data_IF_339538790918
#
_entry.id   IF_339538790918
#
_cell.length_a   1.000
_cell.length_b   1.000
_cell.length_c   1.000
_cell.angle_alpha   90.00
_cell.angle_beta   90.00
_cell.angle_gamma   90.00
#
_symmetry.space_group_name_H-M   'P 1'
#
loop_
_entity.id
_entity.type
_entity.pdbx_description
1 polymer ?
#
# COMPACT_ATOMS: atom_id res chain seq x y z
N UNK A 1 -61.97 -58.78 -1.55
CA UNK A 1 -61.12 -60.33 -1.91
C UNK A 1 -59.66 -59.37 -2.01
N UNK A 2 -58.41 -60.15 -0.83
CA UNK A 2 -57.27 -59.54 -1.16
C UNK A 2 -56.71 -57.98 -0.94
N UNK A 3 -55.88 -58.25 0.59
CA UNK A 3 -54.78 -58.37 0.74
C UNK A 3 -53.59 -58.16 -0.03
N UNK A 4 -52.72 -57.30 -0.14
CA UNK A 4 -51.03 -57.05 1.08
C UNK A 4 -50.63 -55.63 0.77
N UNK A 5 -49.97 -55.12 2.10
CA UNK A 5 -49.18 -55.51 3.02
C UNK A 5 -48.06 -56.44 3.00
N UNK A 6 -46.81 -54.53 2.62
CA UNK A 6 -45.94 -54.50 3.68
C UNK A 6 -44.64 -55.15 3.77
N UNK A 7 -43.18 -55.21 3.33
CA UNK A 7 -42.47 -55.25 4.15
C UNK A 7 -41.90 -56.23 4.65
N UNK A 8 -39.84 -56.98 4.94
CA UNK A 8 -39.58 -56.17 6.01
C UNK A 8 -38.26 -55.71 5.51
N UNK A 9 -37.45 -55.02 6.57
CA UNK A 9 -36.11 -54.28 6.81
C UNK A 9 -35.16 -55.55 7.76
N UNK A 10 -34.10 -55.51 7.87
CA UNK A 10 -33.14 -55.66 8.17
C UNK A 10 -31.52 -56.18 7.58
N UNK A 11 -30.33 -55.63 8.06
CA UNK A 11 -29.81 -55.26 9.15
C UNK A 11 -28.61 -54.39 8.76
N UNK A 12 -28.37 -53.52 9.82
CA UNK A 12 -26.44 -53.42 10.25
C UNK A 12 -26.44 -52.33 10.90
N UNK A 13 -26.07 -52.49 12.25
CA UNK A 13 -26.08 -51.71 13.04
C UNK A 13 -24.48 -51.13 13.29
N UNK A 14 -23.77 -50.09 12.78
CA UNK A 14 -22.69 -48.97 13.11
C UNK A 14 -22.35 -48.04 14.24
N UNK A 15 -21.91 -47.79 15.39
CA UNK A 15 -21.71 -47.24 16.36
C UNK A 15 -20.51 -46.16 15.57
N UNK A 16 -20.85 -45.23 15.69
CA UNK A 16 -18.95 -44.43 15.33
C UNK A 16 -19.00 -42.73 15.94
N UNK A 17 -18.12 -42.96 16.55
CA UNK A 17 -17.39 -41.61 18.13
C UNK A 17 -17.83 -40.35 17.48
N UNK A 18 -18.27 -39.27 18.85
CA UNK A 18 -18.13 -38.13 18.69
C UNK A 18 -17.03 -37.78 18.74
N UNK A 19 -16.80 -37.15 17.68
CA UNK A 19 -15.55 -36.78 17.39
C UNK A 19 -15.49 -35.04 17.58
N UNK A 20 -15.00 -34.44 18.56
CA UNK A 20 -14.70 -33.09 18.87
C UNK A 20 -14.14 -32.37 17.78
N UNK A 21 -14.57 -31.61 17.15
CA UNK A 21 -14.27 -31.56 15.58
C UNK A 21 -13.54 -29.96 16.34
N UNK A 22 -12.17 -29.67 17.08
CA UNK A 22 -10.79 -28.70 17.31
C UNK A 22 -10.81 -27.95 15.75
N UNK A 23 -11.65 -27.48 15.17
CA UNK A 23 -10.92 -27.10 13.79
C UNK A 23 -9.92 -25.70 14.74
N UNK A 24 -8.92 -26.45 14.33
CA UNK A 24 -7.57 -25.58 14.70
C UNK A 24 -7.28 -23.98 13.35
N UNK A 25 -7.88 -23.01 14.11
CA UNK A 25 -7.72 -22.01 12.72
C UNK A 25 -6.47 -22.07 12.64
N UNK A 26 -6.02 -21.87 11.53
CA UNK A 26 -4.84 -21.94 11.08
C UNK A 26 -4.64 -20.42 11.07
N UNK A 27 -3.39 -19.72 11.31
CA UNK A 27 -3.05 -18.75 11.78
C UNK A 27 -2.84 -17.60 10.41
N UNK A 28 -3.87 -16.79 10.06
CA UNK A 28 -3.92 -16.16 9.05
C UNK A 28 -2.59 -15.28 8.79
N UNK A 29 -2.16 -15.88 7.79
CA UNK A 29 -0.48 -15.30 7.54
C UNK A 29 -1.18 -14.00 6.82
N UNK A 30 -1.24 -12.57 7.54
CA UNK A 30 -0.95 -11.39 7.62
C UNK A 30 0.55 -11.64 6.20
N UNK A 31 -0.15 -11.39 4.82
CA UNK A 31 1.11 -10.90 3.94
C UNK A 31 1.63 -10.49 3.94
N UNK A 32 3.29 -11.48 3.99
CA UNK A 32 4.56 -10.74 4.51
C UNK A 32 4.70 -9.55 3.21
N UNK A 33 4.29 -8.19 4.67
CA UNK A 33 4.65 -6.69 4.13
C UNK A 33 6.26 -6.80 3.52
N UNK A 34 6.08 -5.40 2.43
CA UNK A 34 7.88 -5.78 1.53
C UNK A 34 8.78 -5.26 2.95
N UNK A 35 9.80 -6.06 3.09
CA UNK A 35 10.98 -5.38 3.72
C UNK A 35 11.67 -4.70 4.02
N UNK A 36 11.78 -3.65 4.86
CA UNK A 36 12.67 -2.21 4.71
C UNK A 36 11.79 -1.15 4.38
N UNK A 37 12.70 -0.08 3.42
CA UNK A 37 11.47 1.08 3.28
C UNK A 37 10.94 0.95 1.48
N UNK A 38 9.37 1.18 1.76
CA UNK A 38 8.89 0.69 0.47
C UNK A 38 7.44 2.07 0.56
N UNK A 39 6.86 2.21 -0.54
CA UNK A 39 5.56 2.74 -0.78
C UNK A 39 4.36 2.20 -0.16
N UNK A 40 3.92 3.32 0.82
CA UNK A 40 2.48 2.73 0.79
C UNK A 40 1.53 3.06 0.29
N UNK A 41 0.79 3.88 0.69
CA UNK A 41 -0.09 4.58 -0.53
C UNK A 41 0.41 6.02 -1.23
N UNK A 42 -0.01 6.11 -2.66
CA UNK A 42 0.44 7.16 -3.35
C UNK A 42 -1.15 8.17 -3.94
N UNK A 43 -1.56 9.45 -3.82
CA UNK A 43 -2.33 10.58 -4.59
C UNK A 43 -1.29 10.75 -5.54
N UNK A 44 -2.08 10.15 -6.21
CA UNK A 44 -0.87 10.84 -8.16
C UNK A 44 -1.86 11.55 -8.62
N UNK A 45 -3.02 11.92 -8.60
CA UNK A 45 -4.10 12.76 -8.76
C UNK A 45 -5.05 13.16 -7.82
N UNK A 46 -4.66 14.30 -7.15
CA UNK A 46 -5.41 15.01 -6.25
C UNK A 46 -6.93 15.57 -6.38
N UNK A 47 -7.80 15.23 -5.28
CA UNK A 47 -8.60 15.30 -5.42
C UNK A 47 -9.05 17.41 -5.45
N UNK A 48 -10.47 17.41 -6.44
CA UNK A 48 -10.44 18.52 -6.96
C UNK A 48 -10.35 19.32 -8.31
N UNK A 49 -9.79 20.15 -8.19
CA UNK A 49 -9.40 20.73 -9.46
C UNK A 49 -8.08 20.79 -9.44
N UNK A 50 -7.29 20.57 -10.79
CA UNK A 50 -6.22 20.84 -11.07
C UNK A 50 -6.01 22.38 -11.40
N UNK A 51 -5.50 23.02 -10.72
CA UNK A 51 -5.31 24.81 -10.68
C UNK A 51 -3.52 25.07 -10.43
N UNK A 52 -3.03 24.24 -10.09
CA UNK A 52 -1.44 24.56 -9.67
C UNK A 52 -1.41 25.45 -8.20
N UNK A 53 -2.66 25.67 -7.82
CA UNK A 53 -2.08 26.15 -6.27
C UNK A 53 -2.07 25.58 -5.68
N UNK A 54 -1.04 26.00 -4.08
CA UNK A 54 -0.25 24.91 -3.47
C UNK A 54 -1.11 24.41 -2.33
N UNK A 55 -2.51 24.11 -2.75
CA UNK A 55 -3.41 23.10 -2.13
C UNK A 55 -3.64 22.17 -2.82
N UNK A 56 -3.74 22.28 -4.25
CA UNK A 56 -4.00 21.25 -5.19
C UNK A 56 -2.30 20.51 -5.63
N UNK A 57 -1.43 21.31 -6.02
CA UNK A 57 -0.06 20.84 -5.31
C UNK A 57 0.21 19.77 -4.16
N UNK A 58 -0.50 20.08 -3.14
CA UNK A 58 -0.23 19.35 -1.60
C UNK A 58 -1.42 17.98 -1.91
N UNK A 59 -2.28 18.31 -2.71
CA UNK A 59 -2.81 16.85 -2.90
C UNK A 59 -2.86 15.33 -3.48
N UNK A 60 -1.77 15.94 -4.11
CA UNK A 60 -0.67 15.31 -4.41
C UNK A 60 0.83 14.55 -3.48
N UNK A 61 0.90 13.33 -2.86
CA UNK A 61 1.76 12.93 -2.60
C UNK A 61 2.14 11.45 -2.97
N UNK A 62 3.33 11.01 -2.02
CA UNK A 62 3.29 10.04 -1.85
C UNK A 62 3.61 9.11 -0.34
N UNK A 63 3.06 8.07 0.32
CA UNK A 63 3.67 7.62 1.41
C UNK A 63 5.07 6.66 1.36
N UNK A 64 6.05 6.77 2.30
CA UNK A 64 7.10 6.24 2.24
C UNK A 64 7.15 5.39 3.61
N UNK A 65 6.73 4.06 4.01
CA UNK A 65 6.41 3.61 5.07
C UNK A 65 8.05 2.85 5.64
N UNK A 66 8.43 2.73 6.70
CA UNK A 66 9.57 1.88 7.15
C UNK A 66 9.44 0.73 7.67
N UNK A 67 9.27 -0.38 6.97
CA UNK A 67 8.75 -1.62 7.80
C UNK A 67 9.75 -2.40 8.25
N UNK A 68 11.15 -2.02 8.67
CA UNK A 68 11.83 -2.95 9.75
C UNK A 68 11.74 -2.45 10.98
N UNK A 69 12.03 -2.74 11.83
CA UNK A 69 12.48 -3.22 13.49
C UNK A 69 13.27 -1.93 13.69
N UNK A 70 13.69 -1.20 12.65
CA UNK A 70 14.99 0.42 13.42
C UNK A 70 14.41 1.26 12.35
N UNK A 71 15.11 2.43 13.33
CA UNK A 71 15.07 3.73 12.75
C UNK A 71 15.63 3.67 11.27
N UNK A 72 15.69 4.43 10.14
CA UNK A 72 16.18 4.94 8.99
C UNK A 72 16.39 6.22 9.19
N UNK A 73 17.75 6.18 8.52
CA UNK A 73 18.50 7.59 8.18
C UNK A 73 17.70 8.05 6.88
N UNK A 74 16.74 8.72 6.07
CA UNK A 74 16.51 8.68 4.61
C UNK A 74 17.44 9.85 3.60
N UNK A 75 18.87 10.47 4.71
CA UNK A 75 19.48 11.40 3.55
C UNK A 75 20.50 10.83 2.69
N UNK A 76 20.08 11.27 1.32
CA UNK A 76 20.34 10.99 0.38
C UNK A 76 19.52 9.92 -0.46
N UNK A 77 18.42 9.25 0.17
CA UNK A 77 17.58 8.46 -0.91
C UNK A 77 16.88 9.68 -1.81
N UNK A 78 16.23 8.99 -2.65
CA UNK A 78 15.44 9.45 -3.92
C UNK A 78 14.10 9.26 -4.06
N UNK A 79 13.40 10.15 -4.14
CA UNK A 79 12.21 9.86 -4.82
C UNK A 79 11.90 10.39 -6.60
N UNK A 80 11.90 9.14 -7.55
CA UNK A 80 12.02 9.65 -8.80
C UNK A 80 10.72 9.17 -9.58
N UNK A 81 10.09 9.97 -10.37
CA UNK A 81 8.53 9.67 -11.66
C UNK A 81 9.76 9.30 -12.72
N UNK A 82 8.45 8.76 -13.65
CA UNK A 82 9.01 8.49 -14.95
C UNK A 82 9.48 10.07 -15.87
N UNK A 83 9.08 11.08 -15.79
CA UNK A 83 9.05 12.32 -16.21
C UNK A 83 10.58 12.62 -16.30
N UNK A 84 11.14 12.23 -15.01
CA UNK A 84 12.67 13.14 -14.44
C UNK A 84 12.75 13.43 -13.40
N UNK A 85 11.11 14.13 -12.42
CA UNK A 85 11.56 15.06 -11.34
C UNK A 85 12.05 13.84 -10.64
N UNK A 86 13.18 14.48 -9.59
CA UNK A 86 13.82 13.94 -8.27
C UNK A 86 13.28 14.67 -7.12
N UNK A 87 13.27 13.99 -6.32
CA UNK A 87 13.22 14.27 -4.85
C UNK A 87 14.31 13.53 -4.40
N UNK A 88 15.20 14.83 -3.20
CA UNK A 88 16.46 14.35 -2.74
C UNK A 88 15.90 14.48 -1.06
N UNK A 89 15.87 13.44 -0.56
CA UNK A 89 16.01 13.72 1.20
C UNK A 89 17.05 14.15 1.45
N UNK A 90 16.58 15.10 2.58
CA UNK A 90 17.66 15.93 3.41
C UNK A 90 17.91 14.70 4.54
N UNK A 91 18.41 15.79 5.57
CA UNK A 91 18.46 14.76 7.11
C UNK A 91 17.29 14.46 7.69
N UNK A 92 16.61 13.52 7.96
CA UNK A 92 15.24 12.83 8.12
C UNK A 92 14.93 11.43 8.38
N UNK A 93 14.88 10.94 10.04
CA UNK A 93 14.80 9.72 10.11
C UNK A 93 13.44 9.42 10.48
N UNK A 94 13.30 8.10 9.98
CA UNK A 94 11.98 7.36 10.04
C UNK A 94 12.13 6.42 10.77
N UNK A 95 11.10 6.44 11.49
CA UNK A 95 11.28 5.49 13.11
C UNK A 95 10.75 3.99 12.22
N UNK A 96 10.68 2.93 13.45
CA UNK A 96 10.36 1.80 13.06
C UNK A 96 9.02 1.44 12.74
N UNK A 97 8.66 1.29 11.99
CA UNK A 97 7.04 0.79 11.69
C UNK A 97 5.80 2.39 11.24
N UNK A 98 6.96 3.37 11.12
CA UNK A 98 6.35 4.96 10.65
C UNK A 98 6.47 5.10 9.41
N UNK A 99 5.60 6.61 9.12
CA UNK A 99 5.67 6.86 7.50
C UNK A 99 6.03 8.11 7.36
N UNK A 100 6.66 8.47 6.01
CA UNK A 100 6.89 9.81 6.00
C UNK A 100 5.76 9.97 4.83
N UNK A 101 5.36 11.13 4.71
CA UNK A 101 4.22 11.60 3.73
C UNK A 101 5.15 12.96 2.79
N UNK A 102 5.56 12.33 1.61
CA UNK A 102 6.06 13.70 0.66
C UNK A 102 4.82 14.14 0.04
N UNK A 103 4.87 15.06 0.00
CA UNK A 103 3.77 16.30 -0.56
C UNK A 103 4.66 16.84 -1.89
N UNK A 104 3.49 17.03 -3.01
CA UNK A 104 4.40 17.74 -4.10
C UNK A 104 4.68 18.97 -4.00
N UNK A 105 3.66 20.05 -3.09
CA UNK A 105 3.69 21.50 -2.87
C UNK A 105 5.06 22.05 -1.97
N UNK A 106 4.26 22.99 -1.94
CA UNK A 106 5.37 24.03 -0.76
C UNK A 106 4.61 23.56 0.41
N UNK A 107 5.60 23.32 1.55
CA UNK A 107 4.99 23.66 3.05
C UNK A 107 6.39 23.65 3.58
N UNK A 108 6.41 23.65 5.15
CA UNK A 108 7.81 23.46 6.45
C UNK A 108 7.34 22.06 6.23
N UNK A 109 8.78 21.06 6.30
CA UNK A 109 9.09 20.38 7.22
C UNK A 109 8.92 19.72 8.42
N UNK A 110 8.16 18.86 8.95
CA UNK A 110 7.34 18.79 10.01
C UNK A 110 7.63 16.94 10.10
N UNK A 111 7.16 16.50 11.89
CA UNK A 111 7.38 15.48 11.74
C UNK A 111 6.39 14.20 10.92
N UNK A 112 6.56 13.39 10.25
CA UNK A 112 5.64 12.98 9.41
C UNK A 112 5.37 13.06 8.32
N UNK A 113 5.50 14.68 7.66
CA UNK A 113 5.32 15.11 6.39
C UNK A 113 6.58 16.10 6.04
N UNK A 114 6.90 16.06 4.61
CA UNK A 114 7.87 16.61 3.91
C UNK A 114 7.40 17.14 2.52
N UNK A 115 7.84 17.92 2.32
CA UNK A 115 7.51 18.48 1.29
C UNK A 115 8.51 18.56 -0.26
N UNK A 116 8.46 18.16 -1.49
CA UNK A 116 9.04 18.60 -2.18
C UNK A 116 8.78 20.27 -3.00
N UNK A 117 8.12 20.67 -2.45
CA UNK A 117 8.59 22.91 -2.82
C UNK A 117 8.26 23.00 -3.94
N UNK A 118 7.37 21.89 -4.82
CA UNK A 118 7.83 22.56 -6.68
C UNK A 118 6.04 23.34 -6.63
N UNK A 119 6.16 23.76 -7.77
CA UNK A 119 5.27 24.86 -8.36
C UNK A 119 4.38 24.02 -9.41
N UNK A 120 4.92 22.79 -9.47
CA UNK A 120 4.02 22.13 -10.56
C UNK A 120 3.78 20.52 -10.18
N UNK A 121 2.83 19.95 -10.44
CA UNK A 121 2.63 18.54 -10.61
C UNK A 121 3.68 17.55 -10.88
N UNK A 122 3.80 16.24 -10.31
CA UNK A 122 5.06 15.36 -10.78
C UNK A 122 4.38 14.14 -11.17
N UNK A 123 2.99 13.90 -10.94
CA UNK A 123 2.89 12.35 -11.14
C UNK A 123 1.49 12.35 -12.08
N UNK A 124 1.86 12.06 -13.04
CA UNK A 124 1.12 11.63 -13.96
C UNK A 124 -0.35 10.88 -13.83
N UNK A 125 -1.67 11.57 -14.32
CA UNK A 125 -2.69 10.91 -13.90
C UNK A 125 -3.21 10.00 -14.87
N UNK A 126 -2.51 9.81 -16.41
CA UNK A 126 -2.68 8.58 -17.49
C UNK A 126 -2.16 7.84 -17.05
N UNK A 127 -0.69 7.52 -16.01
CA UNK A 127 -0.02 6.37 -15.49
C UNK A 127 1.34 6.60 -15.53
N UNK A 128 1.42 6.17 -14.44
CA UNK A 128 3.48 6.31 -13.99
C UNK A 128 3.65 5.92 -13.02
N UNK A 129 5.31 5.89 -12.69
CA UNK A 129 5.99 4.63 -11.69
C UNK A 129 6.72 5.59 -10.80
N UNK A 130 6.32 5.64 -9.23
CA UNK A 130 7.39 6.03 -8.54
C UNK A 130 8.20 5.05 -8.02
N UNK A 131 9.57 6.03 -8.01
CA UNK A 131 11.13 4.94 -7.64
C UNK A 131 11.57 5.64 -6.28
N UNK A 132 11.90 4.66 -5.13
CA UNK A 132 12.52 5.12 -4.46
C UNK A 132 13.75 4.38 -4.23
N UNK A 133 14.86 5.16 -4.29
CA UNK A 133 15.87 4.97 -4.88
C UNK A 133 17.15 5.10 -3.91
N UNK A 134 18.57 4.47 -3.11
CA UNK A 134 18.88 4.52 -2.19
C UNK A 134 20.13 5.67 -2.84
N UNK A 135 21.27 5.98 -1.70
CA UNK A 135 22.12 7.03 -1.75
C UNK A 135 23.26 6.59 -2.80
N UNK A 136 23.09 5.39 -2.96
CA UNK A 136 23.97 4.42 -3.15
C UNK A 136 23.50 4.01 -5.27
N UNK A 137 22.37 4.40 -5.28
CA UNK A 137 21.80 4.33 -7.01
C UNK A 137 21.01 3.36 -6.86
N UNK A 138 20.90 2.18 -5.96
CA UNK A 138 19.94 1.28 -6.20
C UNK A 138 18.94 1.18 -5.74
N UNK A 139 18.16 0.59 -6.67
CA UNK A 139 16.47 0.80 -6.62
C UNK A 139 16.26 0.03 -5.21
N UNK A 140 15.66 0.73 -4.11
CA UNK A 140 14.33 0.16 -2.82
C UNK A 140 13.39 -0.42 -3.08
N UNK A 141 12.52 0.31 -3.67
CA UNK A 141 11.32 0.21 -3.95
C UNK A 141 10.87 0.95 -5.19
N UNK A 142 9.91 0.52 -6.01
CA UNK A 142 8.91 1.13 -7.12
C UNK A 142 6.82 0.54 -7.12
N UNK A 143 6.53 1.63 -7.44
CA UNK A 143 5.07 1.72 -7.38
C UNK A 143 4.49 1.99 -8.54
N UNK A 144 3.69 1.43 -9.23
CA UNK A 144 3.30 2.18 -10.57
C UNK A 144 1.40 1.70 -10.57
N UNK A 145 1.07 2.62 -11.33
CA UNK A 145 -0.39 3.02 -11.82
C UNK A 145 -0.72 3.71 -13.19
N UNK A 146 -2.02 3.10 -13.32
CA UNK A 146 -2.58 3.22 -14.60
C UNK A 146 -3.55 4.63 -14.75
N UNK A 147 -4.14 5.28 -15.59
CA UNK A 147 -4.87 5.99 -15.55
C UNK A 147 -5.73 6.62 -14.76
N UNK A 148 -5.80 7.44 -14.08
CA UNK A 148 -7.39 8.38 -12.91
C UNK A 148 -8.55 7.35 -13.65
N UNK A 149 -9.47 7.21 -12.37
CA UNK A 149 -10.74 6.53 -12.70
C UNK A 149 -11.85 6.86 -11.78
N UNK A 150 -12.68 7.58 -12.15
CA UNK A 150 -13.99 7.54 -10.76
C UNK A 150 -13.67 6.35 -9.34
N UNK A 151 -13.46 5.37 -10.02
CA UNK A 151 -13.22 4.38 -9.10
C UNK A 151 -11.70 4.21 -7.84
N UNK A 152 -10.89 4.87 -8.58
CA UNK A 152 -9.62 4.82 -8.01
C UNK A 152 -9.12 5.81 -7.40
N UNK A 153 -9.80 6.98 -8.07
CA UNK A 153 -9.70 8.75 -7.45
C UNK A 153 -8.53 9.34 -7.13
N UNK A 154 -7.87 8.61 -8.40
CA UNK A 154 -6.44 8.83 -8.34
C UNK A 154 -5.19 8.39 -7.23
N UNK A 155 -6.03 7.00 -6.47
CA UNK A 155 -4.96 6.84 -5.23
C UNK A 155 -4.70 5.34 -5.47
N UNK A 156 -3.47 5.20 -5.66
CA UNK A 156 -2.64 3.61 -5.75
C UNK A 156 -2.38 3.37 -4.66
N UNK A 157 -2.41 2.30 -3.84
CA UNK A 157 -2.32 1.36 -2.58
C UNK A 157 -0.89 0.61 -3.50
N UNK A 158 0.37 0.23 -2.81
CA UNK A 158 1.69 -0.27 -2.62
C UNK A 158 2.18 -1.12 -1.79
N UNK A 159 1.28 -1.77 -0.79
CA UNK A 159 1.37 -2.76 -0.38
C UNK A 159 1.68 -4.08 -0.90
#
# INVERSE_FOLDING_TARGET
MRIRTAAPIALAAATALAGSLLATAAPATAAAHKGGLHFGAIQYDGPGKDDRTNKSLNAEWVNIHNNSKQKVQLKGYKVKDNTGFTYTFGSYTIGAGKTVKLRTGKGKNVSGTVHWNRGSYVWNNTGDKARLIKPNGKLQASCSWGKSTPKNKGLKNCH
#
